data_IF_447626953014
#
_entry.id   IF_447626953014
#
_cell.length_a   1.000
_cell.length_b   1.000
_cell.length_c   1.000
_cell.angle_alpha   90.00
_cell.angle_beta   90.00
_cell.angle_gamma   90.00
#
_symmetry.space_group_name_H-M   'P 1'
#
loop_
_entity.id
_entity.type
_entity.pdbx_description
1 polymer ?
#
# COMPACT_ATOMS: atom_id res chain seq x y z
N UNK A 1 -11.92 -28.20 -14.15
CA UNK A 1 -13.72 -27.87 -14.48
C UNK A 1 -12.59 -27.11 -15.85
N UNK A 2 -13.33 -27.82 -17.22
CA UNK A 2 -12.69 -26.70 -18.01
C UNK A 2 -13.26 -25.32 -18.08
N UNK A 3 -12.72 -24.26 -18.40
CA UNK A 3 -13.36 -22.95 -18.42
C UNK A 3 -13.90 -22.54 -20.40
N UNK A 4 -15.09 -23.15 -20.26
CA UNK A 4 -15.51 -22.97 -21.35
C UNK A 4 -16.34 -21.27 -21.72
N UNK A 5 -15.63 -20.64 -23.11
CA UNK A 5 -16.62 -19.47 -23.03
C UNK A 5 -17.19 -20.01 -24.62
N UNK A 6 -18.35 -19.30 -24.70
CA UNK A 6 -19.23 -19.66 -25.45
C UNK A 6 -19.52 -18.40 -26.46
N UNK A 7 -18.93 -18.31 -27.75
CA UNK A 7 -19.13 -17.36 -28.81
C UNK A 7 -19.91 -18.32 -29.50
N UNK A 8 -20.56 -16.79 -30.56
CA UNK A 8 -21.30 -17.11 -31.60
C UNK A 8 -20.62 -18.52 -32.85
N UNK A 9 -19.33 -18.35 -32.80
CA UNK A 9 -18.97 -20.10 -34.09
C UNK A 9 -18.44 -21.12 -32.97
N UNK A 10 -18.67 -21.30 -31.93
CA UNK A 10 -18.65 -22.20 -30.52
C UNK A 10 -17.97 -22.61 -29.55
N UNK A 11 -17.95 -23.29 -28.76
CA UNK A 11 -17.02 -23.52 -27.75
C UNK A 11 -15.06 -23.14 -28.00
N UNK A 12 -14.85 -22.73 -27.10
CA UNK A 12 -13.70 -22.88 -27.47
C UNK A 12 -12.73 -23.23 -25.61
N UNK A 13 -11.77 -24.22 -25.62
CA UNK A 13 -11.27 -24.38 -24.85
C UNK A 13 -9.74 -23.00 -24.51
N UNK A 14 -10.40 -22.02 -23.28
CA UNK A 14 -9.21 -21.31 -23.22
C UNK A 14 -8.10 -21.26 -22.00
N UNK A 15 -6.92 -21.95 -22.50
CA UNK A 15 -5.84 -21.88 -21.49
C UNK A 15 -5.60 -20.47 -20.70
N UNK A 16 -5.67 -21.03 -19.64
CA UNK A 16 -4.96 -19.36 -18.66
C UNK A 16 -3.67 -19.42 -18.37
N UNK A 17 -2.78 -18.84 -19.21
CA UNK A 17 -1.29 -19.12 -18.77
C UNK A 17 -0.54 -18.64 -17.38
N UNK A 18 -1.47 -17.35 -16.77
CA UNK A 18 -1.05 -16.55 -15.57
C UNK A 18 -2.74 -15.90 -15.00
N UNK A 19 -2.27 -16.26 -13.71
CA UNK A 19 -3.34 -15.80 -12.50
C UNK A 19 -2.57 -14.91 -11.90
N UNK A 20 -2.95 -13.69 -11.83
CA UNK A 20 -2.73 -12.74 -10.04
C UNK A 20 -3.53 -12.49 -9.35
N UNK A 21 -3.17 -12.39 -8.29
CA UNK A 21 -4.19 -11.74 -7.16
C UNK A 21 -3.99 -11.31 -5.97
N UNK A 22 -4.78 -10.11 -5.27
CA UNK A 22 -3.77 -9.81 -3.70
C UNK A 22 -6.02 -10.20 -3.16
N UNK A 23 -5.67 -11.27 -2.18
CA UNK A 23 -6.51 -11.43 -1.34
C UNK A 23 -6.49 -9.66 0.01
N UNK A 24 -7.80 -9.71 0.31
CA UNK A 24 -7.55 -8.52 1.38
C UNK A 24 -6.84 -8.55 2.54
N UNK A 25 -6.31 -7.88 2.59
CA UNK A 25 -5.32 -7.39 4.06
C UNK A 25 -5.81 -7.21 5.12
N UNK A 26 -7.35 -6.51 5.34
CA UNK A 26 -7.49 -5.45 6.42
C UNK A 26 -7.33 -6.46 7.42
N UNK A 27 -7.48 -8.21 7.86
CA UNK A 27 -7.57 -8.48 9.23
C UNK A 27 -6.05 -8.84 9.58
N UNK A 28 -5.33 -8.62 8.60
CA UNK A 28 -3.74 -8.58 8.89
C UNK A 28 -2.95 -7.67 9.13
N UNK A 29 -3.46 -6.25 8.77
CA UNK A 29 -2.37 -5.34 9.46
C UNK A 29 -2.87 -4.66 10.58
N UNK A 30 -0.91 -4.06 10.97
CA UNK A 30 -1.23 -3.87 12.22
C UNK A 30 -1.81 -2.60 13.23
N UNK A 31 -2.34 -1.41 11.50
CA UNK A 31 -2.68 -0.56 12.12
C UNK A 31 -4.51 -0.48 12.58
N UNK A 32 -4.76 -2.22 12.42
CA UNK A 32 -5.65 -2.43 12.88
C UNK A 32 -5.65 -3.11 14.05
N UNK A 33 -6.69 -3.13 15.40
CA UNK A 33 -6.82 -3.61 16.44
C UNK A 33 -6.63 -4.62 16.81
N UNK A 34 -5.78 -5.07 17.92
CA UNK A 34 -5.32 -6.32 18.22
C UNK A 34 -6.78 -7.37 18.34
N UNK A 35 -7.49 -7.65 18.91
CA UNK A 35 -8.77 -8.33 18.82
C UNK A 35 -9.42 -8.35 17.58
N UNK A 36 -9.54 -7.63 16.44
CA UNK A 36 -9.90 -7.72 15.24
C UNK A 36 -9.11 -8.51 13.81
N UNK A 37 -7.74 -8.55 14.32
CA UNK A 37 -6.80 -9.18 13.37
C UNK A 37 -6.73 -10.36 13.74
N UNK A 38 -7.74 -10.97 13.37
CA UNK A 38 -8.09 -12.75 13.10
C UNK A 38 -7.49 -13.54 12.06
N UNK A 39 -7.05 -12.77 11.23
CA UNK A 39 -6.15 -13.67 9.70
C UNK A 39 -7.02 -14.06 8.49
N UNK A 40 -6.88 -15.03 9.02
CA UNK A 40 -7.86 -16.30 7.77
C UNK A 40 -8.82 -16.09 8.09
N UNK A 41 -9.30 -16.71 9.53
CA UNK A 41 -10.34 -17.03 10.26
C UNK A 41 -11.28 -15.90 9.96
N UNK A 42 -11.16 -14.74 8.97
CA UNK A 42 -12.19 -14.07 8.96
C UNK A 42 -12.74 -13.93 7.59
N UNK A 43 -14.09 -15.22 7.39
CA UNK A 43 -14.35 -15.35 6.11
C UNK A 43 -14.56 -14.48 5.24
N UNK A 44 -15.22 -13.23 5.65
CA UNK A 44 -15.62 -11.91 4.83
C UNK A 44 -14.74 -11.27 4.66
N UNK A 45 -13.37 -11.17 4.99
CA UNK A 45 -12.10 -10.25 4.51
C UNK A 45 -10.76 -11.40 4.05
N UNK A 46 -10.06 -11.49 5.17
CA UNK A 46 -8.52 -12.16 4.88
C UNK A 46 -8.85 -13.91 4.06
N UNK A 47 -9.97 -14.31 4.90
CA UNK A 47 -10.36 -15.77 4.29
C UNK A 47 -11.04 -15.74 2.72
N UNK A 48 -10.87 -14.84 2.05
CA UNK A 48 -11.04 -14.55 0.53
C UNK A 48 -10.12 -15.06 -0.48
N UNK A 49 -9.20 -15.39 0.45
CA UNK A 49 -7.82 -16.03 0.17
C UNK A 49 -8.13 -17.56 -0.36
N UNK A 50 -8.99 -18.16 0.62
CA UNK A 50 -9.41 -19.24 -0.05
C UNK A 50 -9.92 -19.28 -1.47
N UNK A 51 -10.94 -18.64 -2.01
CA UNK A 51 -11.73 -18.01 -2.71
C UNK A 51 -10.64 -18.24 -3.77
N UNK A 52 -9.87 -17.41 -3.63
CA UNK A 52 -8.41 -17.03 -4.84
C UNK A 52 -7.82 -18.32 -4.93
N UNK A 53 -7.36 -19.36 -3.96
CA UNK A 53 -6.80 -20.60 -3.63
C UNK A 53 -7.67 -21.39 -4.45
N UNK A 54 -9.24 -21.62 -4.76
CA UNK A 54 -10.20 -22.74 -5.34
C UNK A 54 -9.81 -22.14 -6.57
N UNK A 55 -9.89 -20.66 -7.21
CA UNK A 55 -9.92 -20.42 -8.36
C UNK A 55 -8.63 -20.88 -9.10
N UNK A 56 -6.98 -21.13 -8.35
CA UNK A 56 -6.38 -21.06 -8.68
C UNK A 56 -6.21 -22.91 -8.91
N UNK A 57 -6.70 -23.36 -8.03
CA UNK A 57 -6.85 -25.14 -8.23
C UNK A 57 -7.82 -25.65 -9.30
N UNK A 58 -8.93 -24.63 -9.44
CA UNK A 58 -9.42 -24.95 -10.74
C UNK A 58 -8.83 -24.75 -12.18
N UNK A 59 -8.16 -23.41 -11.99
CA UNK A 59 -7.68 -23.14 -13.84
C UNK A 59 -6.87 -23.97 -13.68
N UNK A 60 -5.76 -24.00 -12.80
CA UNK A 60 -4.64 -24.57 -13.15
C UNK A 60 -3.35 -23.75 -14.23
N UNK A 61 -3.17 -22.84 -13.81
CA UNK A 61 -2.14 -22.05 -14.79
C UNK A 61 -0.77 -22.43 -14.60
N UNK A 62 -0.16 -21.86 -15.68
CA UNK A 62 1.34 -22.26 -15.64
C UNK A 62 1.97 -21.24 -14.67
N UNK A 63 1.65 -20.21 -14.59
CA UNK A 63 2.23 -19.47 -13.21
C UNK A 63 1.22 -18.19 -12.91
N UNK A 64 1.61 -18.08 -11.29
CA UNK A 64 0.45 -17.48 -10.62
C UNK A 64 1.19 -16.28 -9.66
N UNK A 65 0.84 -15.10 -9.73
CA UNK A 65 1.30 -14.46 -8.46
C UNK A 65 0.14 -14.46 -7.21
N UNK A 66 0.80 -14.21 -5.99
CA UNK A 66 -0.33 -13.68 -5.10
C UNK A 66 0.63 -12.49 -4.06
N UNK A 67 -0.07 -11.53 -3.71
CA UNK A 67 0.55 -10.53 -3.09
C UNK A 67 -0.12 -10.23 -1.51
N UNK A 68 0.56 -9.88 -0.63
CA UNK A 68 -0.25 -9.35 0.18
C UNK A 68 1.01 -9.07 1.41
N UNK A 69 0.40 -8.57 2.72
CA UNK A 69 1.15 -7.30 3.26
C UNK A 69 2.48 -8.40 4.30
N UNK A 70 3.44 -7.76 4.19
CA UNK A 70 4.59 -8.50 5.23
C UNK A 70 4.10 -8.57 6.52
N UNK A 71 3.37 -7.62 6.95
CA UNK A 71 2.37 -7.59 8.71
C UNK A 71 1.68 -8.46 8.91
N UNK A 72 1.42 -9.41 8.11
CA UNK A 72 0.53 -10.37 8.80
C UNK A 72 0.95 -11.54 9.96
N UNK A 73 0.49 -12.38 10.42
CA UNK A 73 1.04 -13.02 11.07
C UNK A 73 2.04 -14.54 10.69
N UNK A 74 2.65 -14.79 11.64
CA UNK A 74 3.96 -15.93 11.25
C UNK A 74 2.62 -17.54 10.68
N UNK A 75 1.49 -17.38 11.75
CA UNK A 75 0.58 -18.54 11.43
C UNK A 75 -0.24 -18.08 9.99
N UNK A 76 -0.36 -17.54 9.61
CA UNK A 76 -1.64 -16.83 8.70
C UNK A 76 -0.76 -16.81 7.30
N UNK A 77 0.31 -16.82 7.46
CA UNK A 77 2.07 -17.08 6.40
C UNK A 77 2.19 -18.20 6.20
N UNK A 78 2.80 -18.75 7.24
CA UNK A 78 2.88 -20.38 7.34
C UNK A 78 1.71 -21.65 6.55
N UNK A 79 0.69 -20.79 6.80
CA UNK A 79 -0.93 -21.62 6.36
C UNK A 79 -1.02 -21.28 4.78
N UNK A 80 -0.31 -20.00 4.30
CA UNK A 80 -0.49 -19.84 2.67
C UNK A 80 0.60 -20.40 2.51
N UNK A 81 1.67 -20.48 3.05
CA UNK A 81 2.82 -20.94 2.45
C UNK A 81 2.47 -22.18 1.83
N UNK A 82 2.04 -23.02 3.05
CA UNK A 82 1.81 -24.32 2.78
C UNK A 82 0.74 -24.85 1.60
N UNK A 83 -0.44 -24.18 1.62
CA UNK A 83 -1.54 -23.99 0.51
C UNK A 83 -0.57 -23.95 -1.18
N UNK A 84 -0.07 -22.76 -1.36
CA UNK A 84 0.70 -22.60 -2.53
C UNK A 84 2.09 -22.87 -3.02
N UNK A 85 2.74 -23.95 -1.83
CA UNK A 85 3.54 -24.70 -2.21
C UNK A 85 4.99 -24.03 -2.38
N UNK A 86 4.86 -22.77 -2.02
CA UNK A 86 6.02 -22.12 -2.30
C UNK A 86 6.36 -20.97 -1.08
N UNK A 87 7.46 -21.05 -1.14
CA UNK A 87 7.86 -19.44 -0.37
C UNK A 87 7.73 -18.51 -0.73
N UNK A 88 7.07 -17.17 0.13
CA UNK A 88 7.04 -15.82 -0.26
C UNK A 88 8.45 -15.04 -0.58
N UNK A 89 8.67 -14.18 -1.46
CA UNK A 89 9.56 -13.27 -1.76
C UNK A 89 8.86 -12.33 -0.83
N UNK A 90 9.83 -11.93 0.22
CA UNK A 90 9.51 -10.34 0.66
C UNK A 90 10.24 -8.85 -0.06
N UNK A 91 9.18 -8.06 -0.30
CA UNK A 91 9.82 -7.34 -1.27
C UNK A 91 9.57 -5.48 -0.17
N UNK A 92 10.12 -4.94 0.14
CA UNK A 92 9.95 -3.18 0.30
C UNK A 92 9.83 -2.94 -0.52
N UNK A 93 8.94 -2.56 -1.54
CA UNK A 93 8.92 -1.19 -2.91
C UNK A 93 10.16 -0.23 -2.29
N UNK A 94 10.51 0.34 -1.20
CA UNK A 94 11.14 1.71 -1.11
C UNK A 94 12.45 1.30 -1.37
N UNK A 95 12.91 -0.02 -2.13
CA UNK A 95 14.07 -0.44 -3.15
C UNK A 95 14.22 0.33 -4.34
N UNK A 96 12.85 0.66 -5.04
CA UNK A 96 12.62 1.20 -6.68
C UNK A 96 12.34 2.08 -6.16
N UNK A 97 11.05 3.11 -4.91
CA UNK A 97 10.16 4.06 -5.12
C UNK A 97 10.58 4.93 -3.59
N UNK A 98 9.90 5.85 -3.23
CA UNK A 98 9.92 6.51 -2.54
C UNK A 98 8.96 6.17 -1.39
N UNK A 99 8.38 5.09 -1.49
CA UNK A 99 7.51 4.74 -0.38
C UNK A 99 8.03 3.31 0.46
N UNK A 100 7.14 3.36 1.68
CA UNK A 100 7.63 2.30 2.66
C UNK A 100 6.72 1.38 2.10
N UNK A 101 6.78 0.14 1.02
CA UNK A 101 5.77 -0.87 1.27
C UNK A 101 6.20 -2.23 1.35
N UNK A 102 5.70 -3.00 2.50
CA UNK A 102 6.72 -4.14 2.56
C UNK A 102 5.16 -5.28 2.56
N UNK A 103 5.78 -5.84 1.48
CA UNK A 103 5.02 -7.15 0.89
C UNK A 103 5.34 -8.24 0.60
N UNK A 104 4.67 -9.57 1.02
CA UNK A 104 4.74 -10.40 0.12
C UNK A 104 4.34 -11.37 -0.87
N UNK A 105 5.17 -11.69 -1.58
CA UNK A 105 5.08 -12.08 -3.23
C UNK A 105 5.30 -13.84 -2.73
N UNK A 106 3.79 -14.45 -3.37
CA UNK A 106 3.97 -15.91 -3.22
C UNK A 106 4.07 -15.99 -4.91
N UNK A 107 4.93 -16.94 -5.98
CA UNK A 107 5.05 -16.77 -7.05
C UNK A 107 5.95 -18.23 -7.43
N UNK A 108 5.39 -18.78 -8.99
CA UNK A 108 6.33 -19.51 -9.22
C UNK A 108 7.09 -19.07 -10.87
N UNK A 109 7.00 -17.25 -10.49
CA UNK A 109 8.21 -17.11 -11.40
C UNK A 109 9.06 -16.65 -10.83
N UNK A 110 10.19 -16.83 -11.53
CA UNK A 110 12.03 -16.68 -11.37
C UNK A 110 12.46 -15.78 -12.33
N UNK A 111 12.13 -14.65 -11.52
CA UNK A 111 13.39 -13.27 -11.73
C UNK A 111 14.10 -13.12 -11.97
N UNK A 112 15.12 -12.76 -13.30
CA UNK A 112 16.30 -13.73 -14.03
C UNK A 112 17.52 -12.68 -13.11
N UNK A 113 16.99 -11.40 -12.78
CA UNK A 113 17.93 -10.26 -12.31
C UNK A 113 17.46 -9.79 -10.95
N UNK A 114 18.71 -9.03 -9.86
CA UNK A 114 18.50 -8.69 -8.77
C UNK A 114 17.40 -7.29 -8.83
N UNK A 115 16.75 -7.04 -7.71
CA UNK A 115 15.76 -6.05 -8.39
C UNK A 115 16.25 -4.60 -8.26
N UNK A 116 16.24 -3.67 -9.36
CA UNK A 116 17.13 -2.86 -9.57
C UNK A 116 16.83 -2.12 -8.28
N UNK A 117 17.84 -0.95 -7.63
CA UNK A 117 17.67 -0.13 -6.36
C UNK A 117 17.97 1.38 -7.39
N UNK A 118 16.76 1.94 -7.21
CA UNK A 118 16.83 3.37 -7.45
C UNK A 118 17.19 4.29 -6.71
N UNK A 119 17.37 4.16 -5.41
CA UNK A 119 17.42 5.11 -4.19
C UNK A 119 16.83 6.42 -3.84
N UNK A 120 15.25 6.21 -4.43
CA UNK A 120 14.63 7.69 -4.55
C UNK A 120 14.21 7.88 -3.21
N UNK A 121 14.40 9.48 -2.50
CA UNK A 121 13.96 10.02 -1.98
C UNK A 121 12.41 10.52 -1.87
N UNK A 122 11.67 10.39 -0.66
CA UNK A 122 10.21 11.38 -0.85
C UNK A 122 10.73 12.50 -1.04
N UNK A 123 11.56 13.53 -0.53
CA UNK A 123 12.08 14.74 -1.18
C UNK A 123 12.14 15.19 -2.45
N UNK A 124 12.73 13.86 -3.34
CA UNK A 124 13.34 14.01 -5.05
C UNK A 124 12.16 13.96 -5.47
N UNK A 125 10.95 13.51 -5.13
CA UNK A 125 9.47 13.77 -6.28
C UNK A 125 8.39 15.00 -5.43
N UNK A 126 8.54 15.13 -4.29
CA UNK A 126 7.40 16.32 -4.13
C UNK A 126 7.50 17.33 -5.09
N UNK A 127 6.34 17.68 -5.03
CA UNK A 127 5.79 19.23 -6.44
C UNK A 127 6.13 20.39 -5.68
N UNK A 128 5.98 20.53 -4.52
CA UNK A 128 6.19 21.56 -3.30
C UNK A 128 6.47 20.81 -2.09
N UNK A 129 7.09 22.09 -1.32
CA UNK A 129 7.27 21.60 0.23
C UNK A 129 8.23 20.79 0.59
N UNK A 130 8.30 20.18 1.78
CA UNK A 130 9.12 19.54 2.59
C UNK A 130 8.67 18.55 3.10
N UNK A 131 8.90 17.29 3.36
CA UNK A 131 8.95 16.48 4.34
C UNK A 131 10.18 15.87 5.12
N UNK A 132 9.79 15.22 6.58
CA UNK A 132 11.00 14.81 7.41
C UNK A 132 11.05 13.75 7.25
N UNK A 133 10.35 13.01 6.42
CA UNK A 133 10.82 11.35 5.90
C UNK A 133 11.21 10.99 4.84
N UNK A 134 12.72 10.34 4.92
CA UNK A 134 13.16 9.50 3.20
C UNK A 134 12.42 8.92 2.65
N UNK A 135 11.51 8.18 3.18
CA UNK A 135 10.43 7.56 2.21
C UNK A 135 8.88 7.62 2.72
N UNK A 136 7.86 7.73 1.64
CA UNK A 136 6.63 8.05 2.41
C UNK A 136 6.11 7.05 2.90
N UNK A 137 4.91 7.05 3.66
CA UNK A 137 4.51 5.89 4.25
C UNK A 137 3.92 4.77 3.57
N UNK A 138 3.53 3.54 3.20
CA UNK A 138 1.98 3.20 2.92
C UNK A 138 0.74 3.81 3.22
N UNK A 139 0.22 4.36 1.91
CA UNK A 139 -1.16 4.42 2.23
C UNK A 139 -1.97 3.67 2.36
N UNK A 140 -2.67 4.31 3.53
CA UNK A 140 -3.85 3.87 4.17
C UNK A 140 -5.52 4.60 3.83
N UNK A 141 -6.31 3.95 3.98
CA UNK A 141 -7.90 4.29 4.06
C UNK A 141 -7.82 5.91 4.24
N UNK A 142 -7.42 5.64 5.54
CA UNK A 142 -7.52 7.37 6.24
C UNK A 142 -6.69 8.08 5.78
N UNK A 143 -6.12 8.13 4.87
CA UNK A 143 -5.41 8.82 3.70
C UNK A 143 -6.08 9.76 2.80
N UNK A 144 -6.67 8.73 2.13
CA UNK A 144 -7.91 8.72 1.45
C UNK A 144 -9.38 9.67 1.86
N UNK A 145 -9.29 9.72 3.54
CA UNK A 145 -10.28 10.55 3.55
C UNK A 145 -9.86 11.20 4.78
N UNK A 146 -8.96 12.80 4.57
CA UNK A 146 -8.33 13.39 5.04
C UNK A 146 -9.06 13.77 6.42
N UNK A 147 -8.37 14.37 7.52
CA UNK A 147 -9.03 14.97 9.16
C UNK A 147 -8.98 16.76 8.17
N UNK A 148 -9.93 17.46 8.77
CA UNK A 148 -11.43 18.40 8.03
C UNK A 148 -9.82 19.69 8.93
N UNK A 149 -9.01 19.57 9.24
CA UNK A 149 -8.27 20.51 9.86
C UNK A 149 -6.33 20.51 10.45
N UNK A 150 -5.61 20.87 9.90
CA UNK A 150 -4.30 20.88 9.72
C UNK A 150 -3.50 20.69 11.11
N UNK A 151 -4.04 21.26 12.10
CA UNK A 151 -3.60 20.26 13.80
C UNK A 151 -3.94 19.04 14.18
N UNK A 152 -5.08 18.30 13.84
CA UNK A 152 -5.32 16.70 13.62
C UNK A 152 -4.85 16.31 12.85
N UNK A 153 -4.18 16.99 11.42
CA UNK A 153 -4.09 16.17 10.49
C UNK A 153 -2.58 15.92 11.13
N UNK A 154 -1.61 16.84 11.73
CA UNK A 154 -0.74 16.76 12.19
C UNK A 154 -1.06 16.09 13.71
N UNK A 155 -1.83 16.03 14.24
CA UNK A 155 -1.81 15.22 15.76
C UNK A 155 -1.88 13.79 15.24
N UNK A 156 -2.41 13.21 14.26
CA UNK A 156 -2.74 11.78 13.78
C UNK A 156 -1.19 11.64 13.33
N UNK A 157 -0.71 12.49 12.42
CA UNK A 157 0.95 12.46 11.63
C UNK A 157 2.03 12.23 13.26
N UNK A 158 2.33 12.74 14.06
CA UNK A 158 2.85 12.71 15.29
C UNK A 158 2.22 11.74 16.32
N UNK A 159 1.35 11.78 16.92
CA UNK A 159 1.09 10.41 17.23
C UNK A 159 0.98 8.81 17.05
N UNK A 160 0.57 8.58 15.70
CA UNK A 160 0.37 7.67 15.08
C UNK A 160 1.94 6.72 14.46
N UNK A 161 2.50 7.59 13.84
CA UNK A 161 3.52 7.45 12.89
C UNK A 161 3.54 7.39 11.56
N UNK A 162 1.94 6.38 11.30
CA UNK A 162 1.49 6.03 10.41
C UNK A 162 1.23 7.01 8.94
N UNK A 163 0.72 8.19 8.85
CA UNK A 163 0.73 9.04 7.73
C UNK A 163 1.37 10.17 7.51
N UNK A 164 2.22 10.23 6.16
CA UNK A 164 2.79 11.31 5.37
C UNK A 164 2.35 12.17 5.37
N UNK A 165 2.66 13.41 5.71
CA UNK A 165 2.90 14.72 5.46
C UNK A 165 4.01 15.61 4.86
N UNK A 166 3.34 16.85 3.85
CA UNK A 166 3.99 17.67 3.51
C UNK A 166 4.04 19.18 4.06
N UNK A 167 5.69 19.98 4.20
CA UNK A 167 5.14 21.01 5.33
C UNK A 167 5.75 21.95 4.26
N UNK A 168 5.38 23.38 4.69
CA UNK A 168 6.09 24.29 3.64
C UNK A 168 7.66 24.50 3.22
N UNK A 169 8.25 23.95 4.41
CA UNK A 169 10.10 23.85 4.57
C UNK A 169 9.76 23.25 5.73
N UNK A 170 11.14 22.78 6.27
CA UNK A 170 11.86 22.43 7.42
C UNK A 170 11.47 23.16 8.60
N UNK A 171 11.63 24.90 8.76
CA UNK A 171 11.65 25.35 9.29
C UNK A 171 10.32 25.17 9.87
N UNK A 172 9.38 25.61 8.83
CA UNK A 172 7.50 25.31 9.13
C UNK A 172 7.43 23.73 9.89
N UNK A 173 8.18 22.90 9.42
CA UNK A 173 8.03 21.19 10.66
C UNK A 173 8.30 21.72 11.70
N UNK A 174 9.66 22.05 12.06
CA UNK A 174 9.96 22.52 13.30
C UNK A 174 9.36 23.74 14.23
N UNK A 175 8.47 24.49 13.83
CA UNK A 175 7.51 25.12 14.03
C UNK A 175 6.43 24.55 14.99
N UNK A 176 5.67 23.78 13.89
CA UNK A 176 4.64 22.54 13.97
C UNK A 176 4.88 21.88 15.21
N UNK A 177 5.67 21.01 15.32
CA UNK A 177 6.56 20.53 16.23
C UNK A 177 6.59 21.20 18.19
N UNK A 178 7.19 22.11 17.63
CA UNK A 178 6.91 22.80 19.11
C UNK A 178 5.98 23.52 19.46
N UNK A 179 5.14 24.10 18.17
CA UNK A 179 3.61 24.16 19.11
C UNK A 179 2.52 22.78 19.71
N UNK A 180 2.96 22.04 18.66
CA UNK A 180 2.30 20.59 19.23
C UNK A 180 2.91 20.37 20.58
N UNK A 181 3.53 20.27 20.61
CA UNK A 181 4.72 19.84 22.53
C UNK A 181 3.79 21.01 23.17
N UNK A 182 3.97 22.21 22.80
CA UNK A 182 3.47 23.40 23.82
C UNK A 182 2.15 23.33 23.71
N UNK A 183 1.23 22.90 23.18
CA UNK A 183 -0.18 23.13 23.26
C UNK A 183 -1.03 21.53 24.32
N UNK A 184 -0.23 20.35 24.24
CA UNK A 184 -0.30 19.06 24.23
C UNK A 184 0.05 18.88 25.88
N UNK A 185 1.44 20.03 26.01
CA UNK A 185 1.89 20.40 27.62
C UNK A 185 3.04 18.44 27.47
N UNK A 186 3.58 17.97 26.28
CA UNK A 186 4.13 16.78 26.01
C UNK A 186 3.36 15.61 26.55
N UNK A 187 2.24 15.65 26.80
CA UNK A 187 0.68 14.84 27.11
C UNK A 187 0.34 14.13 26.17
N UNK A 188 0.25 12.65 26.31
CA UNK A 188 -1.55 12.34 24.71
C UNK A 188 -2.61 12.52 24.95
N UNK A 189 -2.38 12.93 23.95
CA UNK A 189 -4.24 13.71 23.97
C UNK A 189 -5.17 12.97 22.94
N UNK A 190 -6.35 13.63 22.70
CA UNK A 190 -7.21 12.57 21.79
C UNK A 190 -7.09 14.00 20.91
N UNK A 191 -7.80 13.73 19.39
CA UNK A 191 -8.09 15.01 18.47
C UNK A 191 -9.08 15.31 18.91
N UNK A 192 -9.98 15.22 19.46
CA UNK A 192 -11.19 15.85 19.81
C UNK A 192 -10.75 17.35 20.94
N UNK A 193 -9.71 16.88 21.85
CA UNK A 193 -9.08 17.95 22.74
C UNK A 193 -8.27 19.21 21.78
N UNK A 194 -8.16 18.96 20.62
CA UNK A 194 -7.68 20.22 19.42
C UNK A 194 -9.11 20.76 18.77
N UNK A 195 -10.18 20.62 19.12
CA UNK A 195 -11.54 21.20 18.42
C UNK A 195 -11.63 22.90 18.49
N UNK A 196 -11.11 23.19 19.61
CA UNK A 196 -10.93 24.78 20.42
C UNK A 196 -9.31 25.19 19.94
N UNK A 197 -8.46 24.56 18.52
CA UNK A 197 -7.68 25.06 18.53
C UNK A 197 -7.99 25.84 17.46
N UNK A 198 -7.09 27.15 17.70
CA UNK A 198 -7.63 28.49 16.61
C UNK A 198 -6.05 29.33 16.26
N UNK A 199 -4.69 28.62 16.48
CA UNK A 199 -3.64 28.77 15.64
C UNK A 199 -3.26 28.50 14.33
N UNK A 200 -2.78 29.24 13.44
CA UNK A 200 -2.40 29.61 12.13
C UNK A 200 -0.83 28.76 11.78
N UNK A 201 -0.24 28.08 13.24
CA UNK A 201 1.08 27.46 12.80
C UNK A 201 1.04 26.27 11.87
N UNK A 202 0.32 25.40 12.05
CA UNK A 202 -0.22 24.26 11.51
C UNK A 202 -0.82 24.42 9.97
N UNK A 203 -0.73 25.88 9.43
CA UNK A 203 -1.68 26.11 8.29
C UNK A 203 -0.83 26.20 6.61
N UNK A 204 -1.10 25.06 5.74
CA UNK A 204 -0.01 24.84 5.17
C UNK A 204 0.64 23.50 4.54
N UNK A 205 0.16 22.83 5.71
CA UNK A 205 0.61 20.94 5.86
C UNK A 205 -0.17 20.44 5.17
N UNK A 206 -0.36 19.61 3.95
CA UNK A 206 -0.87 19.07 3.37
C UNK A 206 -0.29 17.04 2.81
N UNK A 207 -1.57 16.66 3.12
CA UNK A 207 -1.10 15.16 2.26
C UNK A 207 -0.59 14.94 0.85
N UNK A 208 0.50 14.23 0.64
CA UNK A 208 0.60 14.05 -0.82
C UNK A 208 -0.10 14.62 -2.12
N UNK A 209 -0.14 15.36 -2.78
CA UNK A 209 -0.98 15.12 -4.16
C UNK A 209 -1.40 13.91 -5.30
N UNK A 210 -1.57 14.15 -5.86
CA UNK A 210 -2.36 13.20 -6.80
C UNK A 210 -0.97 13.13 -7.67
N UNK A 211 0.28 13.58 -8.27
CA UNK A 211 0.76 13.30 -8.81
C UNK A 211 2.35 12.83 -7.82
N UNK A 212 2.86 13.52 -6.85
CA UNK A 212 3.41 12.80 -5.95
C UNK A 212 2.75 11.16 -5.30
N UNK A 213 1.58 10.55 -5.71
CA UNK A 213 0.67 9.25 -4.91
C UNK A 213 1.59 8.09 -6.59
N UNK A 214 1.31 8.73 -7.48
CA UNK A 214 1.39 8.23 -8.33
C UNK A 214 2.89 7.66 -9.31
N UNK A 215 3.87 8.74 -8.37
CA UNK A 215 5.16 8.47 -7.98
C UNK A 215 5.25 7.44 -7.23
N UNK A 216 4.88 7.94 -5.57
CA UNK A 216 4.80 6.48 -5.29
C UNK A 216 4.74 5.23 -5.56
N UNK A 217 3.74 4.89 -6.13
CA UNK A 217 3.38 3.63 -6.81
C UNK A 217 4.02 3.21 -8.05
N UNK A 218 5.25 4.17 -8.69
CA UNK A 218 5.43 4.18 -9.88
C UNK A 218 4.63 4.06 -11.27
N UNK A 219 3.15 4.59 -10.98
CA UNK A 219 2.29 4.22 -12.31
C UNK A 219 2.63 5.61 -13.04
N UNK A 220 2.84 5.59 -14.59
CA UNK A 220 2.84 7.45 -15.27
C UNK A 220 2.32 7.93 -14.88
N UNK A 221 2.66 9.35 -15.16
CA UNK A 221 2.21 10.57 -14.80
C UNK A 221 1.25 10.81 -15.52
N UNK A 222 -0.40 11.39 -14.57
CA UNK A 222 -1.62 11.72 -14.88
C UNK A 222 -2.53 10.45 -15.13
N UNK A 223 -2.06 8.96 -14.36
CA UNK A 223 -2.91 7.70 -14.63
C UNK A 223 -4.19 7.53 -13.63
N UNK A 224 -3.93 8.27 -12.95
CA UNK A 224 -5.32 8.95 -12.15
C UNK A 224 -6.18 9.93 -12.77
N UNK A 225 -5.87 10.46 -13.33
CA UNK A 225 -6.05 11.90 -13.43
C UNK A 225 -7.75 12.15 -13.67
N UNK A 226 -8.24 11.33 -14.26
CA UNK A 226 -9.75 11.10 -13.97
C UNK A 226 -10.34 10.87 -12.78
N UNK A 227 -9.76 11.01 -11.81
CA UNK A 227 -10.22 10.57 -10.37
C UNK A 227 -9.93 12.00 -9.18
N UNK A 228 -10.24 12.50 -8.33
CA UNK A 228 -10.38 13.10 -7.24
C UNK A 228 -9.41 12.56 -6.66
N UNK A 229 -8.31 13.54 -5.42
CA UNK A 229 -7.06 13.31 -5.19
C UNK A 229 -7.66 11.96 -3.91
N UNK A 230 -8.23 11.81 -3.70
CA UNK A 230 -9.17 10.75 -2.45
C UNK A 230 -9.08 9.05 -3.34
N UNK A 231 -10.06 9.67 -4.14
CA UNK A 231 -10.11 8.49 -4.96
C UNK A 231 -8.65 7.80 -5.48
N UNK A 232 -8.08 8.64 -6.02
CA UNK A 232 -6.33 8.27 -6.55
C UNK A 232 -5.99 7.42 -5.58
N UNK A 233 -6.01 7.88 -4.42
CA UNK A 233 -5.05 7.32 -2.78
C UNK A 233 -5.92 6.18 -2.59
N UNK A 234 -7.13 5.66 -2.39
CA UNK A 234 -7.61 4.77 -2.61
C UNK A 234 -7.59 3.70 -3.23
N UNK A 235 -7.39 3.76 -4.97
CA UNK A 235 -7.12 3.12 -5.97
C UNK A 235 -5.30 2.35 -6.56
N UNK A 236 -4.46 3.68 -5.84
CA UNK A 236 -3.23 3.19 -5.53
C UNK A 236 -2.94 2.83 -4.55
N UNK A 237 -3.32 3.03 -3.17
CA UNK A 237 -3.31 2.46 -1.67
C UNK A 237 -3.69 0.88 -1.83
N UNK A 238 -4.91 0.41 -2.61
CA UNK A 238 -5.23 -1.03 -3.02
C UNK A 238 -4.38 -1.78 -4.16
N UNK A 239 -3.57 -0.59 -4.52
CA UNK A 239 -2.48 -1.02 -6.13
C UNK A 239 -1.80 -1.76 -5.93
N UNK A 240 -0.75 -2.12 -6.66
CA UNK A 240 0.45 -2.72 -6.47
C UNK A 240 1.62 -1.83 -7.25
N UNK A 241 3.09 -1.37 -6.34
CA UNK A 241 4.03 -1.19 -7.10
C UNK A 241 4.22 -1.76 -8.38
N UNK A 242 4.33 -0.44 -9.69
CA UNK A 242 4.23 -0.90 -10.71
C UNK A 242 5.78 -1.82 -11.25
N UNK A 243 7.01 -1.43 -10.33
CA UNK A 243 8.21 -1.49 -10.82
C UNK A 243 8.67 -2.48 -9.91
N UNK A 244 8.08 -3.34 -9.15
CA UNK A 244 8.16 -4.20 -8.47
C UNK A 244 7.65 -5.27 -9.16
N UNK A 245 6.14 -5.18 -9.77
CA UNK A 245 5.34 -6.08 -10.33
C UNK A 245 6.63 -6.23 -11.95
N UNK A 246 6.63 -5.32 -12.31
CA UNK A 246 7.61 -5.30 -13.89
C UNK A 246 8.86 -6.01 -13.54
N UNK A 247 9.65 -6.08 -12.29
CA UNK A 247 11.04 -6.90 -11.89
C UNK A 247 10.29 -8.61 -11.41
N UNK A 248 9.13 -8.60 -11.07
CA UNK A 248 8.41 -9.90 -11.21
C UNK A 248 8.09 -10.52 -12.38
N UNK A 249 7.71 -10.12 -13.25
CA UNK A 249 6.91 -9.87 -14.75
C UNK A 249 7.97 -10.57 -15.34
N UNK A 250 9.52 -10.07 -15.35
CA UNK A 250 10.70 -10.62 -15.88
C UNK A 250 11.00 -11.69 -15.86
N UNK A 251 10.20 -12.98 -15.00
CA UNK A 251 10.38 -14.03 -14.86
C UNK A 251 9.82 -15.11 -16.36
N UNK A 252 8.85 -13.95 -16.72
CA UNK A 252 7.96 -14.55 -18.18
C UNK A 252 8.55 -15.03 -19.32
N UNK A 253 9.60 -14.03 -19.42
CA UNK A 253 10.59 -13.49 -20.36
C UNK A 253 11.36 -14.86 -20.71
N UNK A 254 11.20 -15.61 -22.15
CA UNK A 254 11.92 -16.79 -22.09
C UNK A 254 13.06 -15.72 -22.51
N UNK A 255 14.11 -16.52 -22.67
CA UNK A 255 15.62 -16.17 -22.97
C UNK A 255 15.35 -17.20 -24.79
#
# INVERSE_FOLDING_TARGET
>A
METLLYTEKGEFEIEIDLVIFGSPCQSFIIAMKSDMRIGIKNKKRSGLFLECYRILNEIHPKFFLMENVASMRKEDKDFITKLLGVDPLRINASIVSPELRDRLYWTNLNPKNEIPKKNIKLNDILTDGWSDRNKARSLLVSDSRPLTTPVKMFHRYYSTGFTTLIFKSESHFKECVNEYKRITHGKKIKASDLDDYTGNVFEGIRYMNQEELEKCQCVPSGYTKCLSRNEAADVLGDGWNIDVITWLFSGLLKN
#
